data_IF_738043099324
#
_entry.id   IF_738043099324
#
_cell.length_a   1.000
_cell.length_b   1.000
_cell.length_c   1.000
_cell.angle_alpha   90.00
_cell.angle_beta   90.00
_cell.angle_gamma   90.00
#
_symmetry.space_group_name_H-M   'P 1'
#
loop_
_entity.id
_entity.type
_entity.pdbx_description
1 polymer ?
#
# COMPACT_ATOMS: atom_id res chain seq x y z
N UNK A 1 2.31 56.29 -61.80
CA UNK A 1 3.35 55.89 -61.14
C UNK A 1 2.68 55.47 -59.66
N UNK A 2 2.77 54.17 -59.33
CA UNK A 2 2.21 53.72 -57.92
C UNK A 2 3.60 52.53 -57.65
N UNK A 3 4.17 52.84 -56.88
CA UNK A 3 5.13 52.39 -56.14
C UNK A 3 4.58 51.05 -55.12
N UNK A 4 4.84 49.80 -55.70
CA UNK A 4 4.53 48.31 -54.96
C UNK A 4 5.59 48.44 -54.25
N UNK A 5 5.67 48.22 -52.43
CA UNK A 5 6.47 48.30 -51.74
C UNK A 5 6.39 46.49 -51.02
N UNK A 6 7.56 45.86 -51.61
CA UNK A 6 7.78 44.02 -51.31
C UNK A 6 8.26 44.18 -49.62
N UNK A 7 7.57 43.71 -49.15
CA UNK A 7 7.60 43.00 -47.78
C UNK A 7 8.82 42.10 -47.54
N UNK A 8 10.52 42.39 -46.92
CA UNK A 8 11.15 41.48 -47.14
C UNK A 8 10.93 40.00 -46.71
N UNK A 9 11.98 39.09 -46.95
CA UNK A 9 11.28 37.70 -47.16
C UNK A 9 11.98 37.29 -46.04
N UNK A 10 12.76 38.04 -44.99
CA UNK A 10 12.78 37.51 -43.30
C UNK A 10 11.73 37.67 -42.86
N UNK A 11 10.48 38.13 -42.52
CA UNK A 11 9.25 37.82 -41.56
C UNK A 11 8.30 36.49 -41.95
N UNK A 12 8.42 35.90 -43.16
CA UNK A 12 7.86 34.69 -43.45
C UNK A 12 8.77 33.63 -43.00
N UNK A 13 10.04 33.22 -42.52
CA UNK A 13 10.08 31.79 -41.82
C UNK A 13 10.02 32.23 -40.21
N UNK A 14 9.67 33.07 -39.80
CA UNK A 14 9.07 33.04 -38.45
C UNK A 14 7.89 32.78 -38.22
N UNK A 15 7.14 32.85 -39.14
CA UNK A 15 5.48 32.20 -38.63
C UNK A 15 5.08 30.83 -39.05
N UNK A 16 5.97 29.79 -39.36
CA UNK A 16 6.18 28.81 -39.46
C UNK A 16 6.93 27.64 -38.69
N UNK A 17 7.74 28.44 -37.93
CA UNK A 17 8.34 27.71 -36.25
C UNK A 17 7.92 27.38 -35.68
N UNK A 18 6.57 28.36 -35.22
CA UNK A 18 5.86 28.53 -34.50
C UNK A 18 4.77 27.54 -33.80
N UNK A 19 4.62 26.58 -35.18
CA UNK A 19 2.99 25.67 -35.08
C UNK A 19 3.49 24.51 -35.01
N UNK A 20 4.87 23.79 -34.30
CA UNK A 20 4.80 22.52 -34.32
C UNK A 20 5.67 21.89 -32.99
N UNK A 21 5.58 22.76 -31.49
CA UNK A 21 5.61 22.58 -30.17
C UNK A 21 4.33 22.42 -29.28
N UNK A 22 3.52 21.89 -30.12
CA UNK A 22 2.22 21.62 -29.04
C UNK A 22 1.20 19.61 -29.23
N UNK A 23 2.74 19.09 -29.69
CA UNK A 23 2.31 17.43 -29.22
C UNK A 23 2.32 17.81 -27.59
N UNK A 24 1.11 17.70 -26.88
CA UNK A 24 0.83 17.31 -25.55
C UNK A 24 1.07 15.85 -25.91
N UNK A 25 1.74 15.11 -25.17
CA UNK A 25 2.31 13.71 -25.04
C UNK A 25 0.76 13.91 -23.85
N UNK A 26 -0.51 13.40 -25.01
CA UNK A 26 -1.41 12.54 -23.87
C UNK A 26 -0.53 11.40 -23.33
N UNK A 27 -0.17 11.35 -22.54
CA UNK A 27 0.06 10.05 -21.33
C UNK A 27 -1.00 8.99 -21.96
N UNK A 28 -0.69 8.35 -22.96
CA UNK A 28 -1.35 7.23 -23.32
C UNK A 28 -1.89 5.88 -22.03
N UNK A 29 -2.87 6.12 -21.49
CA UNK A 29 -3.19 5.05 -20.43
C UNK A 29 -3.07 4.14 -20.90
N UNK A 30 -2.10 3.07 -19.98
CA UNK A 30 -1.65 1.64 -20.77
C UNK A 30 -2.76 1.50 -20.63
N UNK A 31 -2.85 0.22 -22.04
CA UNK A 31 -4.14 -0.94 -21.94
C UNK A 31 -4.88 -1.87 -20.90
N UNK A 32 -5.84 -1.57 -20.10
CA UNK A 32 -6.09 -2.29 -19.27
C UNK A 32 -5.48 -3.77 -18.97
N UNK A 33 -5.37 -4.39 -18.03
CA UNK A 33 -4.99 -5.58 -17.86
C UNK A 33 -5.56 -6.69 -17.33
N UNK A 34 -5.80 -7.67 -18.24
CA UNK A 34 -6.72 -8.57 -17.71
C UNK A 34 -6.68 -9.72 -16.48
N UNK A 35 -7.62 -9.37 -15.54
CA UNK A 35 -7.56 -10.10 -13.82
C UNK A 35 -8.16 -11.51 -14.00
N UNK A 36 -6.79 -12.88 -13.60
CA UNK A 36 -6.74 -14.00 -13.97
C UNK A 36 -6.67 -14.85 -12.94
N UNK A 37 -6.71 -16.22 -12.63
CA UNK A 37 -6.21 -16.45 -11.36
C UNK A 37 -5.12 -16.78 -10.78
N UNK A 38 -4.18 -16.26 -12.38
CA UNK A 38 -2.62 -16.57 -11.79
C UNK A 38 -2.21 -15.51 -11.90
N UNK A 39 -2.46 -14.33 -12.17
CA UNK A 39 -2.06 -12.51 -11.66
C UNK A 39 -3.24 -12.01 -10.21
N UNK A 40 -4.35 -12.70 -10.16
CA UNK A 40 -5.01 -12.09 -8.87
C UNK A 40 -4.42 -11.63 -7.73
N UNK A 41 -4.21 -12.41 -7.38
CA UNK A 41 -2.61 -11.87 -5.52
C UNK A 41 -2.31 -10.89 -5.92
N UNK A 42 -1.37 -10.11 -7.23
CA UNK A 42 -1.25 -9.89 -7.50
C UNK A 42 -1.60 -8.36 -7.56
N UNK A 43 -2.33 -8.08 -8.07
CA UNK A 43 -3.62 -7.40 -8.46
C UNK A 43 -4.40 -6.95 -7.71
N UNK A 44 -5.08 -7.75 -6.94
CA UNK A 44 -5.74 -7.70 -5.37
C UNK A 44 -4.26 -7.22 -4.66
N UNK A 45 -3.42 -7.18 -4.42
CA UNK A 45 -2.17 -6.10 -3.62
C UNK A 45 -2.18 -4.96 -4.05
N UNK A 46 -1.94 -4.45 -5.58
CA UNK A 46 -2.06 -3.69 -6.42
C UNK A 46 -3.00 -2.87 -5.60
N UNK A 47 -4.58 -3.31 -6.03
CA UNK A 47 -5.58 -2.27 -5.92
C UNK A 47 -5.69 -2.31 -4.47
N UNK A 48 -5.40 -3.36 -3.27
CA UNK A 48 -5.51 -2.59 -1.67
C UNK A 48 -4.20 -1.59 -1.37
N UNK A 49 -3.36 -1.78 -1.98
CA UNK A 49 -2.12 -0.52 -2.02
C UNK A 49 -2.74 0.56 -2.06
N UNK A 50 -3.21 0.67 -3.75
CA UNK A 50 -3.84 1.90 -4.11
C UNK A 50 -4.99 2.85 -3.04
N UNK A 51 -5.82 1.93 -2.61
CA UNK A 51 -6.62 1.97 -1.86
C UNK A 51 -6.38 3.06 -0.68
N UNK A 52 -5.02 2.16 0.15
CA UNK A 52 -4.31 3.15 1.28
C UNK A 52 -4.06 4.16 0.51
N UNK A 53 -3.33 4.42 -0.22
CA UNK A 53 -2.49 5.49 -0.77
C UNK A 53 -4.07 6.68 -0.83
N UNK A 54 -4.47 6.47 -1.70
CA UNK A 54 -5.89 6.93 -2.30
C UNK A 54 -6.67 7.69 -0.83
N UNK A 55 -6.80 6.79 -0.11
CA UNK A 55 -7.80 7.08 1.16
C UNK A 55 -6.84 7.64 2.12
N UNK A 56 -5.89 7.74 2.40
CA UNK A 56 -5.27 8.36 3.76
C UNK A 56 -3.47 8.98 3.07
N UNK A 57 -3.41 9.14 1.81
CA UNK A 57 -2.39 10.26 1.45
C UNK A 57 -1.10 9.36 2.26
N UNK A 58 -0.82 8.38 2.07
CA UNK A 58 0.02 7.18 3.13
C UNK A 58 1.11 6.49 1.99
N UNK A 59 1.34 7.16 0.34
CA UNK A 59 2.46 6.88 -0.05
C UNK A 59 3.81 7.49 0.50
N UNK A 60 4.84 7.14 0.36
CA UNK A 60 6.58 7.41 1.02
C UNK A 60 6.22 7.59 2.79
N UNK A 61 4.97 7.40 2.94
CA UNK A 61 5.05 7.83 4.53
C UNK A 61 3.84 7.07 5.43
N UNK A 62 3.64 7.25 6.85
CA UNK A 62 2.75 6.39 7.40
C UNK A 62 1.25 7.48 7.85
N UNK A 63 0.17 7.35 7.54
CA UNK A 63 -0.45 7.86 7.81
C UNK A 63 -0.88 7.03 9.10
N UNK A 64 -1.54 7.71 10.36
CA UNK A 64 -1.37 7.42 11.59
C UNK A 64 -3.14 8.01 12.10
N UNK A 65 -3.84 6.24 12.39
CA UNK A 65 -5.27 6.47 12.83
C UNK A 65 -5.21 6.87 14.38
N UNK A 66 -5.91 8.03 14.64
CA UNK A 66 -5.84 8.52 15.84
C UNK A 66 -6.82 8.39 16.99
N UNK A 67 -7.30 7.65 16.40
CA UNK A 67 -8.81 6.80 17.18
C UNK A 67 -8.99 5.43 17.27
N UNK A 68 -9.29 4.64 17.98
CA UNK A 68 -9.80 3.57 17.66
C UNK A 68 -10.74 3.37 16.86
N UNK A 69 -10.96 2.28 16.72
CA UNK A 69 -12.06 1.39 15.27
C UNK A 69 -13.52 2.04 16.30
N UNK A 70 -14.43 2.28 15.65
CA UNK A 70 -15.83 2.83 15.17
C UNK A 70 -16.39 1.49 15.37
N UNK A 71 -16.78 0.69 16.49
CA UNK A 71 -17.82 -0.41 16.01
C UNK A 71 -19.16 -0.27 15.74
N UNK A 72 -19.67 1.03 15.16
CA UNK A 72 -20.85 1.48 14.16
C UNK A 72 -20.13 1.34 13.10
N UNK A 73 -19.14 1.52 12.47
CA UNK A 73 -18.25 2.12 10.84
C UNK A 73 -17.35 1.19 11.18
N UNK A 74 -17.61 -0.09 10.27
CA UNK A 74 -16.34 -0.99 10.69
C UNK A 74 -15.97 -1.42 9.05
N UNK A 75 -14.86 -0.60 9.09
CA UNK A 75 -14.31 -0.88 7.27
C UNK A 75 -13.97 -2.12 7.37
N UNK A 76 -13.48 -2.68 8.35
CA UNK A 76 -12.58 -4.03 8.26
C UNK A 76 -13.42 -4.79 9.74
N UNK A 77 -13.69 -6.03 9.02
CA UNK A 77 -14.46 -7.25 9.81
C UNK A 77 -13.25 -7.32 11.01
N UNK A 78 -13.80 -7.10 11.99
CA UNK A 78 -13.00 -7.27 13.72
C UNK A 78 -11.78 -6.47 13.78
N UNK A 79 -11.60 -5.09 13.69
CA UNK A 79 -10.60 -4.22 13.98
C UNK A 79 -10.89 -4.18 15.26
N UNK A 80 -9.24 -4.06 15.65
CA UNK A 80 -8.92 -4.08 17.09
C UNK A 80 -9.17 -2.96 17.91
N UNK A 81 -10.17 -2.80 18.71
CA UNK A 81 -10.36 -1.20 19.47
C UNK A 81 -8.87 -1.06 20.25
N UNK A 82 -7.98 -1.95 21.12
CA UNK A 82 -7.39 -1.53 22.09
C UNK A 82 -5.96 -1.13 21.30
N UNK A 83 -6.18 -1.03 19.99
CA UNK A 83 -4.81 -0.60 18.87
C UNK A 83 -5.20 0.54 18.32
N UNK A 84 -4.06 1.49 18.14
CA UNK A 84 -3.94 2.26 17.00
C UNK A 84 -3.44 2.44 15.85
N UNK A 85 -3.59 2.24 14.63
CA UNK A 85 -2.94 1.82 13.26
C UNK A 85 -2.44 2.61 12.49
N UNK A 86 -1.24 2.73 12.17
CA UNK A 86 -0.48 3.60 11.23
C UNK A 86 -0.24 3.00 9.94
N UNK A 87 -0.24 3.31 8.77
CA UNK A 87 -0.10 2.32 7.51
C UNK A 87 0.57 3.26 6.85
N UNK A 88 1.72 2.50 5.70
CA UNK A 88 2.24 3.26 4.67
C UNK A 88 2.69 2.25 3.68
N UNK A 89 2.36 2.93 2.46
CA UNK A 89 3.12 2.08 1.11
C UNK A 89 4.46 3.10 0.35
N UNK A 90 5.33 1.64 0.17
CA UNK A 90 6.44 2.46 0.02
C UNK A 90 7.58 1.67 -1.43
N UNK A 91 7.82 2.52 -2.06
CA UNK A 91 8.67 1.63 -3.31
C UNK A 91 9.86 1.41 -2.59
N UNK A 92 10.37 0.41 -2.96
CA UNK A 92 11.72 -0.31 -2.69
C UNK A 92 12.48 -0.30 -3.13
N UNK A 93 12.48 0.67 -4.73
CA UNK A 93 13.31 0.68 -5.39
C UNK A 93 14.91 1.46 -5.06
N UNK A 94 14.72 2.21 -3.96
CA UNK A 94 15.22 2.89 -2.74
C UNK A 94 15.05 2.04 -1.46
N UNK A 95 16.73 1.85 -0.55
CA UNK A 95 15.77 0.83 0.56
C UNK A 95 15.28 1.99 1.42
N UNK A 96 14.63 1.26 2.19
CA UNK A 96 14.10 1.85 3.29
C UNK A 96 14.27 1.33 4.99
N UNK A 97 14.59 2.73 5.21
CA UNK A 97 14.72 2.09 7.14
C UNK A 97 13.37 2.65 8.13
N UNK A 98 13.00 2.05 8.79
CA UNK A 98 12.18 2.31 9.58
C UNK A 98 12.41 2.03 11.46
N UNK A 99 12.26 3.07 11.84
CA UNK A 99 13.05 2.84 13.26
C UNK A 99 11.59 3.21 14.14
N UNK A 100 11.51 2.24 14.72
CA UNK A 100 10.48 2.04 15.76
C UNK A 100 11.04 2.49 17.32
N UNK A 101 10.08 3.26 18.16
CA UNK A 101 10.54 3.66 19.24
C UNK A 101 10.36 2.60 20.33
N UNK A 102 11.42 3.03 21.19
CA UNK A 102 11.26 1.99 22.53
C UNK A 102 9.80 2.38 23.52
N UNK A 103 8.76 1.76 23.41
CA UNK A 103 7.83 1.79 23.96
C UNK A 103 7.74 1.34 25.50
N UNK A 104 8.67 1.14 26.03
CA UNK A 104 8.64 0.68 27.68
C UNK A 104 7.94 -0.44 28.09
N UNK A 105 7.89 -0.89 27.08
CA UNK A 105 7.15 -2.41 27.65
C UNK A 105 5.74 -2.47 26.77
N UNK A 106 5.15 -1.62 26.35
CA UNK A 106 3.74 -1.37 25.78
C UNK A 106 3.80 -2.12 24.33
N UNK A 107 3.06 -2.51 24.25
CA UNK A 107 2.83 -3.18 23.01
C UNK A 107 2.80 -2.66 21.81
N UNK A 108 3.85 -2.70 20.60
CA UNK A 108 3.97 -2.64 19.27
C UNK A 108 4.53 -3.34 18.27
N UNK A 109 4.21 -3.38 16.95
CA UNK A 109 4.24 -3.95 15.86
C UNK A 109 4.19 -3.47 14.54
N UNK A 110 5.03 -4.07 14.13
CA UNK A 110 5.50 -3.96 12.50
C UNK A 110 4.95 -4.91 11.81
N UNK A 111 4.13 -4.95 10.78
CA UNK A 111 3.61 -5.86 9.78
C UNK A 111 4.56 -4.86 8.15
N UNK A 112 5.01 -5.93 7.71
CA UNK A 112 5.09 -5.81 6.17
C UNK A 112 4.47 -6.65 5.33
N UNK A 113 3.72 -6.27 4.10
CA UNK A 113 3.23 -6.96 2.94
C UNK A 113 3.78 -6.86 2.33
N UNK A 114 4.04 -7.79 1.30
CA UNK A 114 4.33 -7.36 -0.35
C UNK A 114 3.41 -7.37 -1.27
N UNK A 115 3.80 -7.15 -2.40
CA UNK A 115 2.41 -7.25 -3.36
C UNK A 115 2.33 -8.77 -4.08
N UNK A 116 2.97 -9.77 -3.29
CA UNK A 116 2.66 -10.90 -3.75
C UNK A 116 2.02 -11.61 -2.34
N UNK A 117 1.64 -10.87 -1.59
CA UNK A 117 0.70 -10.90 -0.08
C UNK A 117 1.47 -12.36 0.49
N UNK A 118 2.98 -11.89 0.65
CA UNK A 118 3.63 -12.29 1.30
C UNK A 118 3.99 -11.63 3.00
N UNK A 119 4.39 -12.19 4.13
CA UNK A 119 4.14 -11.45 5.14
C UNK A 119 4.99 -11.66 6.07
N UNK A 120 5.64 -10.78 6.86
CA UNK A 120 6.60 -10.66 7.59
C UNK A 120 6.13 -9.63 8.58
N UNK A 121 6.72 -10.25 9.74
CA UNK A 121 6.21 -8.82 11.60
C UNK A 121 7.49 -8.80 12.14
N UNK A 122 7.51 -7.66 12.65
CA UNK A 122 9.04 -7.07 13.40
C UNK A 122 8.08 -6.54 15.10
N UNK A 123 8.78 -6.33 15.93
CA UNK A 123 8.26 -5.43 17.13
C UNK A 123 9.22 -4.70 17.72
N UNK A 124 8.67 -3.75 18.30
CA UNK A 124 9.37 -2.73 19.13
C UNK A 124 10.48 -3.21 20.12
N UNK A 125 11.56 -2.39 20.48
CA UNK A 125 12.37 -1.55 19.97
C UNK A 125 12.54 -2.52 18.91
N UNK A 126 12.93 -1.74 17.47
CA UNK A 126 13.34 -2.11 15.96
C UNK A 126 14.34 -1.60 15.12
N UNK A 127 15.44 -1.19 14.33
CA UNK A 127 15.61 -0.49 13.28
C UNK A 127 15.23 -1.77 12.26
N UNK A 128 14.51 -1.72 11.45
CA UNK A 128 14.38 -2.31 10.30
C UNK A 128 14.95 -1.90 8.76
N UNK A 129 15.96 -2.39 8.00
CA UNK A 129 15.95 -1.99 6.74
C UNK A 129 15.45 -2.93 5.40
N UNK A 130 14.58 -2.45 4.89
CA UNK A 130 13.87 -3.50 3.63
C UNK A 130 14.30 -2.86 2.30
N UNK A 131 14.62 -3.44 1.89
CA UNK A 131 14.91 -3.64 0.48
C UNK A 131 14.26 -4.44 -0.60
N UNK A 132 13.79 -3.80 -1.91
CA UNK A 132 13.10 -5.32 -2.46
C UNK A 132 14.06 -6.56 -2.54
N UNK A 133 15.07 -6.65 -3.09
CA UNK A 133 15.50 -8.35 -2.37
C UNK A 133 14.53 -8.76 -1.41
N UNK A 134 14.89 -8.25 0.08
CA UNK A 134 14.66 -8.91 1.00
C UNK A 134 13.10 -8.91 1.25
N UNK A 135 12.23 -8.24 0.71
CA UNK A 135 11.01 -7.89 0.58
C UNK A 135 10.55 -8.88 -0.37
N UNK A 136 11.14 -9.09 -1.57
CA UNK A 136 10.76 -9.85 -2.77
C UNK A 136 9.93 -9.33 -3.95
N UNK A 137 8.99 -7.40 -3.47
CA UNK A 137 8.80 -7.18 -4.22
C UNK A 137 8.63 -5.51 -4.45
N UNK A 138 8.30 -4.92 -5.82
CA UNK A 138 8.96 -3.23 -5.36
C UNK A 138 7.88 -2.59 -4.25
N UNK A 139 6.80 -2.55 -3.99
CA UNK A 139 6.10 -2.40 -3.29
C UNK A 139 5.49 -2.81 -2.08
N UNK A 140 5.68 -2.79 -0.83
CA UNK A 140 5.33 -2.99 0.53
C UNK A 140 3.94 -2.37 1.06
N UNK A 141 3.01 -2.56 1.50
CA UNK A 141 2.15 -2.16 2.91
C UNK A 141 3.10 -2.16 3.83
N UNK A 142 3.25 -1.26 4.77
CA UNK A 142 3.84 -1.53 6.13
C UNK A 142 2.64 -1.08 7.14
N UNK A 143 2.49 -1.75 8.27
CA UNK A 143 1.29 -1.57 9.43
C UNK A 143 1.82 -1.86 10.68
N UNK A 144 1.44 -0.65 10.72
CA UNK A 144 2.03 -0.20 12.43
C UNK A 144 0.81 -0.33 13.73
N UNK A 145 0.88 -1.38 14.49
CA UNK A 145 -0.36 -1.92 16.07
C UNK A 145 0.11 -0.93 16.78
N UNK A 146 -0.05 -0.04 17.49
CA UNK A 146 0.23 0.46 18.73
C UNK A 146 -0.84 0.02 19.92
N UNK A 147 -0.33 -0.42 20.74
CA UNK A 147 -1.48 -0.90 21.91
C UNK A 147 -2.06 0.59 22.80
N UNK A 148 -3.28 0.44 22.95
CA UNK A 148 -3.68 1.60 23.73
C UNK A 148 -5.19 1.02 24.90
N UNK A 149 -5.29 2.00 25.76
CA UNK A 149 -6.61 1.53 26.85
C UNK A 149 -8.15 2.70 25.91
N UNK A 150 -8.54 2.14 25.38
CA UNK A 150 -9.71 3.10 25.01
C UNK A 150 -10.36 3.72 25.64
N UNK A 151 -10.64 3.17 27.34
CA UNK A 151 -11.21 4.24 28.02
C UNK A 151 -10.19 5.09 28.46
N UNK A 152 -8.78 5.21 28.38
CA UNK A 152 -8.16 6.35 29.19
C UNK A 152 -7.67 7.29 28.28
N UNK A 153 -8.13 8.46 28.20
CA UNK A 153 -7.35 9.23 27.24
C UNK A 153 -6.34 9.59 27.44
N UNK A 154 -5.95 9.44 28.38
CA UNK A 154 -4.14 9.78 28.71
C UNK A 154 -3.38 8.55 28.27
N UNK A 155 -3.77 7.63 28.03
CA UNK A 155 -3.43 6.39 27.31
C UNK A 155 -2.77 6.26 26.37
N UNK A 156 -4.50 6.97 25.28
CA UNK A 156 -4.35 6.92 23.59
C UNK A 156 -3.48 8.22 23.84
N UNK A 157 -3.27 9.11 24.24
CA UNK A 157 -2.37 10.41 24.24
C UNK A 157 -0.70 9.90 24.18
N UNK A 158 -0.19 8.89 25.35
CA UNK A 158 0.89 8.31 25.15
C UNK A 158 0.75 6.98 24.12
N UNK A 159 0.04 6.43 23.50
CA UNK A 159 0.04 5.60 21.83
C UNK A 159 0.66 6.78 20.68
N UNK A 160 -0.31 7.64 20.94
CA UNK A 160 0.10 9.10 20.02
C UNK A 160 1.32 9.33 20.11
N UNK A 161 2.24 9.63 20.62
CA UNK A 161 3.55 10.09 21.24
C UNK A 161 4.52 9.03 20.47
N UNK A 162 4.04 7.65 20.73
CA UNK A 162 4.84 6.79 20.30
C UNK A 162 4.59 6.28 18.74
N UNK A 163 3.38 6.71 18.18
CA UNK A 163 3.37 6.76 16.59
C UNK A 163 3.99 7.82 15.96
N UNK A 164 4.24 9.37 16.47
CA UNK A 164 4.83 10.43 16.61
C UNK A 164 6.30 10.05 15.98
N UNK A 165 6.81 9.19 17.27
CA UNK A 165 7.99 8.71 17.29
C UNK A 165 8.65 7.68 16.16
N UNK A 166 7.98 7.17 15.34
CA UNK A 166 8.17 6.11 14.25
C UNK A 166 9.25 6.84 13.74
N UNK A 167 10.35 6.93 13.20
CA UNK A 167 11.15 7.66 12.16
C UNK A 167 11.10 6.54 10.67
N UNK A 168 11.13 7.44 9.57
CA UNK A 168 11.15 6.94 8.37
C UNK A 168 12.30 7.73 7.47
N UNK A 169 13.24 6.89 7.10
CA UNK A 169 14.32 7.44 6.23
C UNK A 169 14.28 6.42 5.22
N UNK A 170 14.41 7.38 3.56
CA UNK A 170 14.17 6.50 2.23
C UNK A 170 14.84 7.49 1.81
N UNK A 171 16.01 7.38 0.97
CA UNK A 171 16.77 8.64 -0.01
C UNK A 171 15.72 9.24 -1.18
N UNK A 172 14.89 8.09 -1.68
CA UNK A 172 13.99 8.86 -2.68
C UNK A 172 12.85 7.83 -2.31
N UNK A 173 11.60 8.39 -2.42
CA UNK A 173 10.34 8.23 -2.04
C UNK A 173 9.60 7.04 -2.91
N UNK A 174 10.27 7.40 -4.52
CA UNK A 174 9.54 6.62 -5.66
C UNK A 174 8.12 7.04 -6.55
N UNK A 175 7.57 6.47 -6.81
CA UNK A 175 6.24 6.51 -7.81
C UNK A 175 5.48 4.98 -7.88
N UNK A 176 4.45 5.31 -7.10
CA UNK A 176 3.18 3.93 -7.43
C UNK A 176 2.49 3.61 -8.60
N UNK A 177 3.71 3.11 -9.65
CA UNK A 177 3.64 2.62 -10.98
C UNK A 177 3.31 1.21 -10.80
N UNK A 178 1.35 0.88 -10.98
CA UNK A 178 1.59 -0.10 -11.05
C UNK A 178 0.61 -0.65 -12.63
N UNK A 179 -0.10 -2.33 -13.15
CA UNK A 179 -0.04 -2.33 -14.16
C UNK A 179 -2.04 -1.56 -14.43
N UNK A 180 -2.59 -1.23 -14.95
CA UNK A 180 -3.93 -0.71 -15.30
C UNK A 180 -4.73 -1.91 -14.85
N UNK A 181 -5.00 -2.59 -13.90
CA UNK A 181 -5.60 -3.45 -13.45
C UNK A 181 -7.52 -2.88 -13.88
N UNK A 182 -8.11 -3.39 -14.41
CA UNK A 182 -10.02 -3.56 -14.13
C UNK A 182 -9.97 -3.60 -12.71
N UNK A 183 -10.48 -2.63 -12.07
CA UNK A 183 -11.16 -2.67 -10.70
C UNK A 183 -12.31 -3.79 -10.52
N UNK A 184 -13.31 -3.40 -11.37
CA UNK A 184 -14.28 -4.59 -11.99
C UNK A 184 -13.91 -6.03 -11.82
N UNK A 185 -13.31 -6.33 -12.44
CA UNK A 185 -12.40 -7.73 -12.46
C UNK A 185 -11.92 -8.36 -11.20
N UNK A 186 -10.74 -7.12 -10.44
CA UNK A 186 -10.85 -7.42 -9.48
C UNK A 186 -11.44 -7.85 -8.65
N UNK A 187 -12.63 -7.25 -8.13
CA UNK A 187 -13.38 -7.62 -7.35
C UNK A 187 -14.10 -8.91 -7.88
N UNK A 188 -14.54 -8.79 -9.32
CA UNK A 188 -15.23 -10.19 -9.39
C UNK A 188 -14.59 -11.39 -9.26
N UNK A 189 -12.90 -11.22 -9.29
CA UNK A 189 -12.25 -12.36 -8.90
C UNK A 189 -12.16 -13.17 -7.46
N UNK A 190 -12.34 -11.65 -6.78
CA UNK A 190 -12.43 -11.78 -5.36
C UNK A 190 -13.29 -12.34 -4.69
N UNK A 191 -14.63 -12.41 -5.18
CA UNK A 191 -16.21 -12.81 -5.02
C UNK A 191 -15.95 -13.68 -5.21
N UNK A 192 -15.70 -14.67 -6.36
CA UNK A 192 -15.82 -16.05 -7.03
C UNK A 192 -14.50 -16.74 -5.82
N UNK A 193 -13.64 -16.38 -5.40
CA UNK A 193 -12.72 -16.80 -4.95
C UNK A 193 -12.98 -17.21 -3.26
N UNK A 194 -13.83 -15.98 -2.77
CA UNK A 194 -14.63 -15.98 -1.22
C UNK A 194 -15.47 -17.32 -1.31
N UNK A 195 -16.50 -17.35 -2.36
CA UNK A 195 -17.34 -18.26 -2.23
C UNK A 195 -16.46 -19.81 -2.00
N UNK A 196 -15.40 -19.91 -2.41
CA UNK A 196 -14.62 -20.84 -1.62
C UNK A 196 -13.91 -20.98 -0.27
N UNK A 197 -13.64 -19.69 -0.12
CA UNK A 197 -12.05 -19.44 1.06
C UNK A 197 -13.86 -19.39 1.89
N UNK A 198 -14.78 -18.96 1.77
CA UNK A 198 -15.67 -19.24 3.02
C UNK A 198 -15.86 -20.73 3.10
N UNK A 199 -15.95 -21.90 2.74
CA UNK A 199 -15.58 -23.58 3.07
C UNK A 199 -14.27 -23.41 3.63
N UNK A 200 -13.63 -22.91 3.76
CA UNK A 200 -11.99 -23.01 4.90
C UNK A 200 -12.65 -22.95 6.77
N UNK A 201 -12.16 -24.31 7.13
CA UNK A 201 -13.01 -24.69 8.54
C UNK A 201 -11.24 -24.34 9.49
N UNK A 202 -9.74 -24.28 8.82
CA UNK A 202 -9.03 -23.47 9.21
C UNK A 202 -8.15 -22.43 9.12
N UNK A 203 -8.37 -21.19 9.18
CA UNK A 203 -7.82 -20.33 8.84
C UNK A 203 -6.73 -19.72 9.19
N UNK A 204 -5.78 -20.57 10.12
CA UNK A 204 -4.38 -20.47 10.02
C UNK A 204 -3.24 -21.09 8.77
N UNK A 205 -3.83 -21.45 8.29
CA UNK A 205 -3.10 -22.05 6.81
C UNK A 205 -3.40 -20.78 5.75
N UNK A 206 -3.63 -19.98 6.10
CA UNK A 206 -4.42 -18.81 5.42
C UNK A 206 -3.08 -17.89 4.92
N UNK A 207 -2.16 -17.31 5.77
CA UNK A 207 -1.50 -16.15 6.06
C UNK A 207 -0.04 -16.57 6.38
N UNK A 208 1.20 -15.65 6.04
CA UNK A 208 2.08 -16.20 6.19
C UNK A 208 3.56 -15.85 5.28
N UNK A 209 4.21 -16.30 4.98
CA UNK A 209 5.06 -16.38 3.43
C UNK A 209 4.86 -17.09 2.74
N UNK A 210 4.56 -16.77 1.56
CA UNK A 210 4.20 -17.48 0.38
C UNK A 210 4.82 -18.84 -0.05
N UNK A 211 6.08 -18.54 0.32
CA UNK A 211 7.09 -20.16 0.15
C UNK A 211 6.60 -21.05 1.02
N UNK A 212 6.06 -20.78 1.71
CA UNK A 212 5.72 -21.74 3.29
C UNK A 212 4.31 -22.25 3.19
N UNK A 213 3.50 -21.48 2.04
CA UNK A 213 1.94 -21.92 1.79
C UNK A 213 1.81 -22.34 1.21
N UNK A 214 0.28 -23.73 1.31
CA UNK A 214 -0.49 -24.17 -0.50
C UNK A 214 -0.81 -22.57 -1.59
N UNK A 215 -0.14 -23.05 -2.29
CA UNK A 215 -0.42 -22.08 -3.27
C UNK A 215 -2.15 -21.36 -3.70
N UNK A 216 -3.18 -22.94 -3.15
CA UNK A 216 -4.52 -22.40 -3.17
C UNK A 216 -4.77 -21.85 -2.08
N UNK A 217 -4.41 -22.11 -0.79
CA UNK A 217 -4.69 -21.06 0.58
C UNK A 217 -4.29 -20.19 0.59
N UNK A 218 -2.76 -19.48 -0.28
CA UNK A 218 -2.20 -18.37 -0.26
C UNK A 218 -3.06 -17.47 -1.17
N UNK A 219 -3.68 -17.91 -2.29
CA UNK A 219 -4.95 -17.16 -3.19
C UNK A 219 -6.41 -16.96 -2.16
N UNK A 220 -6.87 -18.17 -1.67
CA UNK A 220 -8.17 -18.04 -0.65
C UNK A 220 -7.76 -16.86 0.20
N UNK A 221 -6.49 -16.92 1.17
CA UNK A 221 -5.85 -15.36 2.40
C UNK A 221 -5.67 -14.25 1.86
N UNK A 222 -5.63 -14.32 0.30
CA UNK A 222 -5.36 -13.02 -0.97
C UNK A 222 -6.67 -12.99 -0.62
N UNK A 223 -7.86 -13.05 -0.97
CA UNK A 223 -9.37 -12.44 -0.94
C UNK A 223 -10.23 -12.63 0.07
N UNK A 224 -9.98 -13.40 0.54
CA UNK A 224 -10.81 -13.46 2.35
C UNK A 224 -10.44 -12.17 2.96
N UNK A 225 -9.17 -12.03 3.01
CA UNK A 225 -8.60 -11.23 4.12
C UNK A 225 -7.20 -10.68 3.81
N UNK A 226 -7.08 -9.99 3.12
CA UNK A 226 -5.98 -9.43 2.67
C UNK A 226 -4.87 -8.71 3.81
N UNK A 227 -3.71 -8.70 3.85
CA UNK A 227 -2.70 -8.19 5.27
C UNK A 227 -3.26 -9.07 6.37
N UNK A 228 -3.90 -10.39 6.10
CA UNK A 228 -3.98 -11.10 7.27
C UNK A 228 -2.96 -11.33 8.09
N UNK A 229 -2.46 -11.62 9.40
CA UNK A 229 -1.38 -12.15 10.25
C UNK A 229 -1.69 -13.55 10.56
N UNK A 230 -0.26 -14.17 10.45
CA UNK A 230 -0.48 -15.56 10.50
C UNK A 230 -0.91 -15.67 12.36
N UNK A 231 -1.25 -16.95 12.57
CA UNK A 231 -1.96 -17.15 13.90
C UNK A 231 -0.73 -17.06 14.57
N UNK A 232 0.71 -17.26 15.04
CA UNK A 232 1.75 -16.91 15.90
C UNK A 232 1.88 -15.66 15.44
N UNK A 233 1.68 -14.62 14.92
CA UNK A 233 1.74 -13.20 15.05
C UNK A 233 0.50 -12.55 15.10
N UNK A 234 -0.62 -13.03 15.48
CA UNK A 234 -1.75 -12.76 15.84
C UNK A 234 -2.14 -12.28 17.41
N UNK A 235 -1.27 -12.00 17.82
CA UNK A 235 -1.22 -11.41 18.87
C UNK A 235 -2.43 -10.60 19.79
N UNK A 236 -3.35 -11.04 19.89
CA UNK A 236 -4.15 -10.18 20.72
C UNK A 236 -4.18 -9.94 22.66
N UNK A 237 -4.09 -8.70 23.02
CA UNK A 237 -3.49 -8.32 24.22
C UNK A 237 -4.95 -8.58 24.66
#
# INVERSE_FOLDING_TARGET
>A
MKSQATLPRTLQALLIAGACIFALARAQAADPVLVTANNYVRAESDFQMRGYIENFDSFGKFHHSRKPYDVNNQVTVRGNRDTLYSFGVFDLTSPLTITLPDTKGRYQSLMVVNQDHSLAAAYSPNTITLTQDKVGTRYALLTIRTFMDPKDESDIQAAHRLQDAVKVEQADIGKFEVPNWKKEEVEQMRDTINVVAATVTDSSKLFGRKEELDPVYWMLGAALGWGGLPAEAATYV
#
